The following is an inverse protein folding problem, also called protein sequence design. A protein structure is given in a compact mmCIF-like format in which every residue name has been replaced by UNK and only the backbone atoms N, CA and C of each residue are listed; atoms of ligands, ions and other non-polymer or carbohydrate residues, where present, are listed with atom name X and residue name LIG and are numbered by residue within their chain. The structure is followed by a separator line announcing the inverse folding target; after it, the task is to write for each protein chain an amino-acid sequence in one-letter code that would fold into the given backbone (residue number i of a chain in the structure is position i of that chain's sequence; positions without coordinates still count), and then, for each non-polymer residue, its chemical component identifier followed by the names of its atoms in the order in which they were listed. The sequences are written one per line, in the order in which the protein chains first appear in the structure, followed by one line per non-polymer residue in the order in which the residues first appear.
data_IF_990985226403
#
_entry.id   IF_990985226403
#
_cell.length_a   1.000
_cell.length_b   1.000
_cell.length_c   1.000
_cell.angle_alpha   90.00
_cell.angle_beta   90.00
_cell.angle_gamma   90.00
#
_symmetry.space_group_name_H-M   'P 1'
#
loop_
_entity.id
_entity.type
_entity.pdbx_description
1 polymer ?
#
# COMPACT_ATOMS: atom_id res chain seq x y z
N UNK A 1 -36.18 -9.34 4.46
CA UNK A 1 -36.07 -10.17 5.76
C UNK A 1 -35.20 -9.89 6.91
N UNK A 2 -34.72 -9.06 7.81
CA UNK A 2 -33.41 -8.89 8.25
C UNK A 2 -33.16 -10.45 9.06
N UNK A 3 -31.76 -10.08 8.68
CA UNK A 3 -31.26 -12.19 9.32
C UNK A 3 -30.95 -11.73 10.36
N UNK A 4 -31.84 -11.96 11.70
CA UNK A 4 -31.26 -11.79 13.10
C UNK A 4 -30.11 -12.04 13.36
N UNK A 5 -29.14 -11.62 13.19
CA UNK A 5 -27.95 -12.27 13.61
C UNK A 5 -27.77 -11.98 15.29
N UNK A 6 -26.90 -12.48 15.79
CA UNK A 6 -26.52 -12.47 17.12
C UNK A 6 -25.73 -11.13 17.47
N UNK A 7 -26.39 -10.20 18.10
CA UNK A 7 -25.14 -8.53 18.25
C UNK A 7 -23.90 -8.64 18.84
N UNK A 8 -23.70 -9.46 19.03
CA UNK A 8 -22.17 -9.90 19.21
C UNK A 8 -21.43 -10.44 17.78
N UNK A 9 -22.21 -10.98 16.97
CA UNK A 9 -21.63 -11.32 15.60
C UNK A 9 -21.45 -10.54 14.63
N UNK A 10 -22.57 -9.66 14.90
CA UNK A 10 -22.12 -8.06 14.11
C UNK A 10 -21.32 -6.73 14.69
N UNK A 11 -20.90 -7.04 15.63
CA UNK A 11 -19.76 -6.36 16.61
C UNK A 11 -18.68 -6.64 16.31
N UNK A 12 -18.53 -7.92 16.56
CA UNK A 12 -17.26 -8.53 15.71
C UNK A 12 -16.63 -8.42 14.20
N UNK A 13 -17.79 -8.79 13.48
CA UNK A 13 -17.78 -8.45 11.81
C UNK A 13 -17.28 -6.95 11.69
N UNK A 14 -18.20 -6.07 12.27
CA UNK A 14 -17.79 -4.41 12.34
C UNK A 14 -16.61 -4.26 12.44
N UNK A 15 -15.80 -4.76 13.70
CA UNK A 15 -14.11 -4.44 14.34
C UNK A 15 -13.25 -5.28 12.65
N UNK A 16 -13.39 -6.20 12.43
CA UNK A 16 -12.81 -6.89 11.41
C UNK A 16 -12.85 -6.67 10.42
N UNK A 17 -14.24 -5.47 10.06
CA UNK A 17 -14.25 -4.49 8.46
C UNK A 17 -13.39 -3.24 9.19
N UNK A 18 -13.30 -2.81 9.84
CA UNK A 18 -12.05 -1.83 10.40
C UNK A 18 -10.98 -2.10 10.88
N UNK A 19 -10.53 -2.78 11.12
CA UNK A 19 -8.98 -3.51 11.36
C UNK A 19 -8.76 -3.97 9.61
N UNK A 20 -9.37 -4.26 8.73
CA UNK A 20 -9.32 -4.80 7.14
C UNK A 20 -8.85 -3.32 6.60
N UNK A 21 -10.29 -2.47 6.91
CA UNK A 21 -9.48 -0.98 6.21
C UNK A 21 -8.47 -0.17 6.72
N UNK A 22 -8.35 -0.58 8.33
CA UNK A 22 -7.11 -0.09 8.48
C UNK A 22 -5.86 -0.23 7.94
N UNK A 23 -5.75 -1.72 7.99
CA UNK A 23 -4.70 -2.48 7.29
C UNK A 23 -4.12 -2.12 5.79
N UNK A 24 -5.53 -2.04 4.94
CA UNK A 24 -5.15 -1.79 4.01
C UNK A 24 -5.07 -0.39 3.49
N UNK A 25 -5.48 0.79 4.61
CA UNK A 25 -5.06 2.30 4.33
C UNK A 25 -3.26 2.04 5.07
N UNK A 26 -2.89 1.45 5.74
CA UNK A 26 -1.50 1.49 6.50
C UNK A 26 -0.42 0.93 4.88
N UNK A 27 -0.78 -0.22 4.51
CA UNK A 27 0.13 -0.61 3.42
C UNK A 27 -0.17 0.33 2.07
N UNK A 28 -1.06 0.56 2.01
CA UNK A 28 -1.13 2.06 0.86
C UNK A 28 -0.33 3.26 1.06
N UNK A 29 -0.02 3.42 2.24
CA UNK A 29 0.31 4.34 2.80
C UNK A 29 2.10 4.08 2.50
N UNK A 30 2.52 2.85 2.96
CA UNK A 30 3.79 2.32 2.71
C UNK A 30 4.20 2.07 1.47
N UNK A 31 3.20 1.88 1.07
CA UNK A 31 3.85 1.69 -0.84
C UNK A 31 4.20 2.98 -1.39
N UNK A 32 3.09 3.88 -1.12
CA UNK A 32 3.31 5.05 -2.00
C UNK A 32 4.34 6.14 -1.51
N UNK A 33 4.85 5.58 0.01
CA UNK A 33 6.23 6.42 0.77
C UNK A 33 7.84 6.04 -0.20
N UNK A 34 7.34 4.62 -0.22
CA UNK A 34 8.31 3.59 -1.10
C UNK A 34 8.69 4.41 -2.47
N UNK A 35 7.55 4.32 -3.33
CA UNK A 35 7.34 4.57 -4.99
C UNK A 35 8.08 5.93 -4.94
N UNK A 36 7.64 6.63 -4.05
CA UNK A 36 8.18 8.47 -3.84
C UNK A 36 10.03 8.30 -3.88
N UNK A 37 10.05 7.39 -2.85
CA UNK A 37 11.70 7.27 -2.44
C UNK A 37 12.47 6.54 -3.66
N UNK A 38 11.64 5.72 -4.02
CA UNK A 38 12.55 4.99 -5.47
C UNK A 38 12.64 6.44 -6.46
N UNK A 39 11.44 6.91 -6.95
CA UNK A 39 11.35 7.79 -8.40
C UNK A 39 12.52 9.06 -7.68
N UNK A 40 12.81 9.70 -6.51
CA UNK A 40 13.48 10.14 -6.56
C UNK A 40 15.13 9.35 -6.85
N UNK A 41 15.21 8.09 -6.38
CA UNK A 41 16.62 7.55 -6.47
C UNK A 41 16.67 7.53 -7.79
N UNK A 42 15.60 7.17 -8.34
CA UNK A 42 15.67 7.08 -9.92
C UNK A 42 15.60 8.35 -10.83
N UNK A 43 15.08 9.61 -10.26
CA UNK A 43 15.57 10.87 -11.34
C UNK A 43 17.17 11.48 -10.76
N UNK A 44 17.62 11.01 -9.62
CA UNK A 44 18.65 11.26 -9.66
C UNK A 44 19.41 10.22 -10.28
N UNK A 45 19.61 9.15 -10.57
CA UNK A 45 20.31 8.03 -11.63
C UNK A 45 20.79 8.61 -12.78
N UNK A 46 19.19 9.58 -13.30
CA UNK A 46 18.76 9.77 -14.69
C UNK A 46 19.96 11.00 -14.99
N UNK A 47 20.31 11.83 -14.43
CA UNK A 47 20.84 12.87 -14.11
C UNK A 47 22.50 12.46 -15.03
N UNK A 48 22.66 11.12 -14.65
CA UNK A 48 23.76 11.01 -15.13
C UNK A 48 23.53 10.53 -16.43
N UNK A 49 24.50 11.16 -17.17
CA UNK A 49 24.33 11.37 -18.83
C UNK A 49 24.93 9.87 -19.05
N UNK A 50 24.37 8.70 -20.45
CA UNK A 50 24.91 7.25 -20.71
C UNK A 50 26.38 7.23 -20.70
N UNK A 51 26.73 8.32 -21.41
CA UNK A 51 28.41 8.01 -21.96
C UNK A 51 29.30 8.20 -20.95
N UNK A 52 28.75 8.74 -19.58
CA UNK A 52 29.16 8.91 -17.84
C UNK A 52 28.95 7.81 -17.07
N UNK A 53 28.24 6.70 -17.44
CA UNK A 53 27.63 5.48 -16.86
C UNK A 53 28.42 4.11 -16.48
N UNK A 54 29.18 3.77 -17.83
CA UNK A 54 29.97 2.99 -17.99
C UNK A 54 31.34 2.55 -17.31
N UNK A 55 31.09 2.15 -16.60
CA UNK A 55 32.42 1.21 -15.65
C UNK A 55 32.01 2.10 -14.03
N UNK A 56 30.79 2.69 -13.64
CA UNK A 56 30.45 3.45 -12.48
C UNK A 56 29.46 2.42 -11.91
N UNK A 57 30.06 2.21 -10.52
CA UNK A 57 29.52 1.15 -9.69
C UNK A 57 28.91 1.71 -9.28
N UNK A 58 27.94 0.83 -8.88
CA UNK A 58 26.55 1.44 -7.78
C UNK A 58 26.72 0.24 -6.85
N UNK A 59 26.09 1.06 -5.48
CA UNK A 59 26.67 -0.11 -4.48
C UNK A 59 25.27 -0.02 -3.78
N UNK A 60 24.43 -1.47 -2.91
CA UNK A 60 23.34 -1.05 -2.27
C UNK A 60 23.66 -2.21 -1.13
N UNK A 61 23.04 -1.03 -0.08
CA UNK A 61 23.18 -1.41 1.35
C UNK A 61 21.82 -2.52 2.04
N UNK A 62 22.29 -3.46 2.42
CA UNK A 62 21.03 -4.90 2.53
C UNK A 62 21.59 -5.21 3.86
N UNK A 63 21.00 -5.16 5.02
CA UNK A 63 21.00 -5.67 6.20
C UNK A 63 22.54 -5.41 6.93
N UNK A 64 23.44 -4.55 6.33
CA UNK A 64 24.31 -3.94 6.86
C UNK A 64 25.70 -4.46 5.39
N UNK A 65 25.31 -5.50 4.51
CA UNK A 65 26.05 -5.89 3.44
C UNK A 65 26.28 -4.93 2.43
N UNK A 66 27.25 -4.53 2.05
CA UNK A 66 27.31 -3.53 0.46
C UNK A 66 27.25 -4.93 -0.96
N UNK A 67 26.23 -4.44 -1.66
CA UNK A 67 25.97 -5.44 -2.89
C UNK A 67 26.66 -4.10 -3.79
N UNK A 68 27.76 -4.77 -4.63
CA UNK A 68 28.45 -4.17 -5.80
C UNK A 68 27.69 -4.27 -7.27
N UNK A 69 26.86 -3.49 -7.87
CA UNK A 69 26.37 -3.61 -9.06
C UNK A 69 26.69 -2.53 -10.24
N UNK A 70 26.65 -2.76 -11.42
CA UNK A 70 26.71 -1.43 -12.52
C UNK A 70 25.23 -0.62 -12.30
N UNK A 71 25.39 0.77 -12.24
CA UNK A 71 24.42 1.60 -12.76
C UNK A 71 23.49 1.33 -13.66
N UNK A 72 23.37 0.62 -14.73
CA UNK A 72 22.64 0.21 -15.95
C UNK A 72 21.82 -1.22 -15.19
N UNK A 73 22.42 -2.06 -14.78
CA UNK A 73 21.97 -2.95 -13.88
C UNK A 73 20.69 -2.51 -12.70
N UNK A 74 21.60 -1.98 -12.01
CA UNK A 74 20.44 -1.24 -10.53
C UNK A 74 19.73 -0.10 -11.02
N UNK A 75 19.55 0.38 -12.33
CA UNK A 75 18.49 1.22 -12.96
C UNK A 75 17.32 0.59 -13.09
N UNK A 76 17.71 -0.77 -14.41
CA UNK A 76 16.82 -1.92 -14.81
C UNK A 76 16.24 -1.94 -13.10
N UNK A 77 17.10 -2.74 -12.46
CA UNK A 77 15.77 -3.55 -11.29
C UNK A 77 15.04 -2.64 -10.39
N UNK A 78 15.93 -1.02 -10.51
CA UNK A 78 14.88 0.01 -9.95
C UNK A 78 13.62 0.02 -10.33
N UNK A 79 13.56 0.21 -11.85
CA UNK A 79 12.37 0.22 -12.36
C UNK A 79 11.33 -0.98 -12.34
N UNK A 80 12.14 -2.00 -12.58
CA UNK A 80 10.84 -3.29 -12.39
C UNK A 80 10.58 -3.24 -11.22
N UNK A 81 11.31 -2.92 -9.93
CA UNK A 81 10.45 -2.94 -8.61
C UNK A 81 9.73 -1.73 -8.46
N UNK A 82 9.80 -0.74 -8.96
CA UNK A 82 9.00 0.24 -8.97
C UNK A 82 7.63 0.09 -9.92
N UNK A 83 7.39 -0.33 -11.08
CA UNK A 83 6.38 -0.81 -11.90
C UNK A 83 5.53 -2.19 -10.77
N UNK A 84 6.43 -3.19 -10.37
CA UNK A 84 5.66 -3.73 -9.11
C UNK A 84 5.29 -3.55 -7.88
N UNK A 85 5.17 -2.62 -7.28
CA UNK A 85 5.02 -1.76 -6.44
C UNK A 85 3.67 -0.80 -6.70
N UNK A 86 3.67 -0.32 -7.96
CA UNK A 86 2.93 0.73 -8.48
C UNK A 86 1.51 -0.35 -8.63
N UNK A 87 1.96 -1.57 -9.23
CA UNK A 87 0.88 -2.77 -9.35
C UNK A 87 0.10 -3.10 -7.83
N UNK A 88 0.99 -3.60 -6.86
CA UNK A 88 0.67 -4.17 -5.85
C UNK A 88 -0.69 -2.91 -5.13
N UNK A 89 0.22 -1.45 -4.82
CA UNK A 89 -0.72 -0.40 -4.88
C UNK A 89 -2.04 -0.55 -5.09
N UNK A 90 -1.88 -0.31 -6.87
CA UNK A 90 -3.14 0.18 -7.58
C UNK A 90 -4.06 -1.26 -6.94
N UNK A 91 -4.24 -2.85 -6.88
CA UNK A 91 -4.72 -3.64 -6.50
C UNK A 91 -4.94 -3.47 -5.01
N UNK A 92 -4.46 -3.00 -4.07
CA UNK A 92 -4.58 -2.70 -2.61
C UNK A 92 -5.74 -1.71 -2.77
N UNK A 93 -5.22 -0.48 -3.39
CA UNK A 93 -6.55 0.58 -4.13
C UNK A 93 -7.64 0.15 -4.03
N UNK A 94 -8.06 -0.53 -5.35
CA UNK A 94 -9.05 -1.22 -5.45
C UNK A 94 -9.64 -2.16 -4.59
N UNK A 95 -9.02 -2.49 -3.48
CA UNK A 95 -9.70 -3.99 -2.56
C UNK A 95 -10.07 -3.11 -1.45
N UNK A 96 -9.24 -1.96 -1.05
CA UNK A 96 -9.84 -0.78 -0.04
C UNK A 96 -11.01 -0.44 -0.53
N UNK A 97 -11.21 0.16 -2.04
CA UNK A 97 -12.65 0.29 -2.19
C UNK A 97 -13.40 -0.49 -2.30
N UNK A 98 -13.42 -1.68 -2.59
CA UNK A 98 -14.18 -2.63 -2.44
C UNK A 98 -14.58 -2.92 -1.25
N UNK A 99 -14.16 -3.15 -0.48
CA UNK A 99 -14.03 -3.63 0.91
C UNK A 99 -15.31 -2.31 1.88
N UNK A 100 -14.41 -1.23 1.00
CA UNK A 100 -14.86 0.22 2.04
C UNK A 100 -17.04 0.05 1.78
N UNK A 101 -17.09 -0.42 0.24
CA UNK A 101 -18.22 -0.03 -0.12
C UNK A 101 -19.17 -1.51 0.52
N UNK A 102 -18.39 -2.12 0.63
CA UNK A 102 -19.08 -3.77 1.42
C UNK A 102 -19.43 -3.77 2.70
N UNK A 103 -18.59 -3.40 2.97
CA UNK A 103 -18.78 -2.46 4.68
C UNK A 103 -19.97 -1.52 4.95
N UNK A 104 -20.33 -0.99 4.12
CA UNK A 104 -21.06 0.28 3.67
C UNK A 104 -22.70 -0.38 3.45
N UNK A 105 -22.84 -1.05 2.59
CA UNK A 105 -23.52 -2.34 2.38
C UNK A 105 -24.37 -3.45 3.78
N UNK A 106 -23.20 -3.58 4.26
CA UNK A 106 -23.20 -4.42 5.41
C UNK A 106 -23.85 -3.27 6.66
N UNK A 107 -23.10 -2.40 6.67
CA UNK A 107 -24.29 -1.67 7.69
C UNK A 107 -25.95 -1.23 7.90
N UNK A 108 -25.57 -1.01 6.13
CA UNK A 108 -27.28 -0.60 5.79
C UNK A 108 -28.33 -1.80 5.64
N UNK A 109 -27.74 -2.58 5.35
CA UNK A 109 -28.55 -4.29 5.33
C UNK A 109 -28.48 -4.70 6.93
N UNK A 110 -27.96 -4.55 8.15
CA UNK A 110 -27.77 -5.06 9.34
C UNK A 110 -28.43 -3.90 10.38
N UNK A 111 -28.99 -2.78 9.84
CA UNK A 111 -29.19 -1.85 10.80
C UNK A 111 -28.27 -1.59 11.47
N UNK A 112 -26.98 -1.75 11.59
CA UNK A 112 -25.81 -1.43 12.41
C UNK A 112 -25.87 0.31 13.10
N UNK A 113 -26.40 0.27 14.29
CA UNK A 113 -26.17 1.79 14.46
C UNK A 113 -24.69 2.16 14.74
N UNK A 114 -23.55 2.61 13.89
CA UNK A 114 -22.71 3.36 14.08
C UNK A 114 -22.78 4.50 14.75
N UNK A 115 -22.40 4.36 16.40
CA UNK A 115 -22.00 5.33 17.65
C UNK A 115 -21.06 6.27 16.77
N UNK A 116 -20.92 7.20 15.90
CA UNK A 116 -19.71 7.65 15.73
C UNK A 116 -19.75 8.64 17.35
N UNK A 117 -17.85 8.99 17.69
CA UNK A 117 -17.67 9.38 18.87
C UNK A 117 -18.03 10.22 18.70
N UNK A 118 -18.50 11.24 17.91
CA UNK A 118 -19.27 12.47 17.55
C UNK A 118 -20.57 12.38 18.54
N UNK A 119 -21.34 11.56 18.62
CA UNK A 119 -22.42 11.22 19.30
C UNK A 119 -22.61 10.72 20.62
N UNK A 120 -21.55 10.47 21.15
CA UNK A 120 -21.71 10.34 22.53
C UNK A 120 -21.36 11.52 23.57
N UNK A 121 -21.70 12.20 23.45
CA UNK A 121 -22.05 13.80 24.44
C UNK A 121 -22.98 13.18 25.50
#
# INVERSE_FOLDING_TARGET
MAENKDPKQLQAQYTQYQDTLRQLQSNLSEFTSKIQEYAIVDASLARIPPEKRKGRKCFKMIGGVLVEKDIDEVSKILHSELAQMQTKRNEQEKKLTSTKKEFDEWITKNNVKVMRPEDME
#
